data_IF_422228609553
#
_entry.id   IF_422228609553
#
_cell.length_a   1.000
_cell.length_b   1.000
_cell.length_c   1.000
_cell.angle_alpha   90.00
_cell.angle_beta   90.00
_cell.angle_gamma   90.00
#
_symmetry.space_group_name_H-M   'P 1'
#
loop_
_entity.id
_entity.type
_entity.pdbx_description
1 polymer ?
#
# COMPACT_ATOMS: atom_id res chain seq x y z
N UNK A 1 -9.01 -18.70 0.44
CA UNK A 1 -8.04 -18.56 0.12
C UNK A 1 -7.17 -17.74 0.47
N UNK A 2 -5.55 -17.34 0.59
CA UNK A 2 -4.96 -16.39 0.76
C UNK A 2 -4.28 -15.77 -0.52
N UNK A 3 -4.75 -14.43 -0.65
CA UNK A 3 -4.56 -13.75 -1.85
C UNK A 3 -3.16 -12.74 -1.37
N UNK A 4 -2.19 -12.61 -2.44
CA UNK A 4 -1.59 -11.44 -2.45
C UNK A 4 -2.23 -9.75 -3.51
N UNK A 5 -2.10 -8.71 -2.98
CA UNK A 5 -2.79 -7.71 -3.77
C UNK A 5 -1.63 -6.75 -3.69
N UNK A 6 -1.16 -6.51 -5.41
CA UNK A 6 -0.11 -5.76 -5.22
C UNK A 6 -0.97 -4.46 -6.71
N UNK A 7 -0.48 -3.27 -5.72
CA UNK A 7 -0.83 -2.33 -6.50
C UNK A 7 0.10 -1.33 -7.00
N UNK A 8 -0.19 -1.28 -8.27
CA UNK A 8 1.18 -0.56 -9.31
C UNK A 8 0.35 1.08 -9.71
N UNK A 9 -0.90 1.46 -9.53
CA UNK A 9 -1.74 2.51 -9.61
C UNK A 9 -1.52 3.76 -8.83
N UNK A 10 -1.15 4.66 -8.69
CA UNK A 10 -1.42 5.92 -7.63
C UNK A 10 -2.69 6.55 -7.80
N UNK A 11 -3.42 6.79 -6.70
CA UNK A 11 -4.56 7.05 -6.64
C UNK A 11 -4.96 8.39 -6.88
N UNK A 12 -5.98 8.52 -7.22
CA UNK A 12 -6.89 10.27 -7.91
C UNK A 12 -6.69 9.89 -9.23
N UNK A 13 -5.58 9.22 -10.61
CA UNK A 13 -5.09 9.50 -11.66
C UNK A 13 -5.98 8.31 -12.35
N UNK A 14 -6.24 7.46 -11.62
CA UNK A 14 -7.52 6.22 -12.75
C UNK A 14 -8.03 5.35 -11.70
N UNK A 15 -8.98 4.82 -11.80
CA UNK A 15 -9.78 3.90 -10.66
C UNK A 15 -8.80 2.58 -10.35
N UNK A 16 -7.93 2.48 -11.02
CA UNK A 16 -7.06 1.31 -10.36
C UNK A 16 -6.91 0.68 -8.87
N UNK A 17 -6.30 1.85 -8.10
CA UNK A 17 -6.13 1.73 -6.84
C UNK A 17 -7.36 1.93 -5.81
N UNK A 18 -8.43 2.68 -5.90
CA UNK A 18 -9.96 2.43 -5.92
C UNK A 18 -10.39 1.04 -6.07
N UNK A 19 -10.30 0.27 -7.21
CA UNK A 19 -10.93 -0.96 -7.41
C UNK A 19 -9.78 -1.80 -6.58
N UNK A 20 -8.77 -1.64 -6.59
CA UNK A 20 -7.74 -2.79 -5.46
C UNK A 20 -8.36 -2.68 -4.27
N UNK A 21 -8.64 -1.38 -3.89
CA UNK A 21 -9.10 -0.90 -2.06
C UNK A 21 -10.17 -2.20 -1.97
N UNK A 22 -11.31 -2.01 -2.66
CA UNK A 22 -12.66 -2.83 -2.54
C UNK A 22 -12.73 -4.11 -2.98
N UNK A 23 -11.79 -4.33 -4.13
CA UNK A 23 -11.03 -5.90 -4.10
C UNK A 23 -11.40 -6.14 -2.91
N UNK A 24 -9.99 -5.53 -2.66
CA UNK A 24 -9.42 -6.33 -0.84
C UNK A 24 -10.63 -6.16 0.05
N UNK A 25 -11.01 -5.46 0.40
CA UNK A 25 -12.68 -5.02 1.28
C UNK A 25 -13.24 -6.40 1.30
N UNK A 26 -13.91 -6.67 -0.33
CA UNK A 26 -14.95 -8.23 -1.15
C UNK A 26 -13.72 -9.05 -0.28
N UNK A 27 -12.28 -9.51 -0.51
CA UNK A 27 -11.86 -10.89 0.08
C UNK A 27 -11.91 -10.81 1.21
N UNK A 28 -11.60 -9.41 2.23
CA UNK A 28 -12.08 -9.77 3.63
C UNK A 28 -13.45 -10.42 3.94
N UNK A 29 -14.35 -9.35 3.31
CA UNK A 29 -15.67 -9.43 3.88
C UNK A 29 -15.95 -11.21 3.72
N UNK A 30 -15.78 -11.99 2.64
CA UNK A 30 -15.97 -12.96 2.07
C UNK A 30 -15.14 -14.09 2.73
N UNK A 31 -14.18 -13.87 3.63
CA UNK A 31 -14.10 -15.13 4.35
C UNK A 31 -12.19 -15.19 4.06
N UNK A 32 -11.91 -14.29 3.19
CA UNK A 32 -10.61 -14.89 2.52
C UNK A 32 -9.60 -13.88 3.17
N UNK A 33 -8.08 -14.55 3.46
CA UNK A 33 -6.93 -14.12 3.90
C UNK A 33 -6.13 -13.37 2.75
N UNK A 34 -5.87 -12.15 3.08
CA UNK A 34 -4.97 -11.21 2.80
C UNK A 34 -3.45 -11.31 3.40
N UNK A 35 -2.44 -12.61 2.68
CA UNK A 35 -1.27 -13.00 2.87
C UNK A 35 -0.30 -11.28 2.71
N UNK A 36 -0.73 -10.42 1.71
CA UNK A 36 0.51 -9.46 1.60
C UNK A 36 -0.21 -7.91 1.00
N UNK A 37 0.16 -6.94 1.20
CA UNK A 37 -0.66 -5.91 0.37
C UNK A 37 0.83 -5.33 0.07
N UNK A 38 0.65 -5.42 -0.93
CA UNK A 38 2.88 -4.68 -1.94
C UNK A 38 1.97 -3.65 -2.96
N UNK A 39 2.51 -2.37 -2.59
CA UNK A 39 2.17 -1.29 -3.46
C UNK A 39 3.78 -0.99 -3.79
N UNK A 40 4.09 -0.76 -5.34
CA UNK A 40 5.08 -0.94 -6.12
C UNK A 40 4.87 -0.33 -7.19
N UNK A 41 5.66 0.96 -7.72
CA UNK A 41 5.58 1.59 -8.84
C UNK A 41 5.27 2.73 -8.33
N UNK A 42 4.09 3.73 -9.21
CA UNK A 42 3.28 4.46 -8.66
C UNK A 42 1.96 4.38 -7.64
N UNK A 43 2.30 2.79 -6.80
CA UNK A 43 1.33 2.30 -6.05
C UNK A 43 1.46 2.83 -5.00
N UNK A 44 3.08 3.02 -4.69
CA UNK A 44 3.57 3.79 -3.29
C UNK A 44 2.87 5.06 -2.87
N UNK A 45 2.37 5.76 -3.89
CA UNK A 45 1.53 6.97 -3.15
C UNK A 45 0.22 6.72 -2.29
N UNK A 46 -0.27 5.40 -2.31
CA UNK A 46 -1.03 4.86 -1.17
C UNK A 46 -0.42 5.04 -0.52
N UNK A 47 0.27 4.94 0.28
CA UNK A 47 1.30 4.89 1.35
C UNK A 47 1.41 6.81 1.91
N UNK A 48 1.40 7.53 1.32
CA UNK A 48 1.68 8.71 1.40
C UNK A 48 0.58 9.35 2.58
N UNK A 49 0.66 9.66 3.83
CA UNK A 49 0.09 10.25 4.88
C UNK A 49 -0.30 11.72 4.46
N UNK A 50 0.63 12.35 3.57
CA UNK A 50 0.76 14.62 3.64
C UNK A 50 -0.16 14.71 2.57
N UNK A 51 -1.08 13.65 1.68
CA UNK A 51 -2.30 14.18 1.05
C UNK A 51 -3.45 15.09 1.59
N UNK A 52 -3.66 15.81 0.73
CA UNK A 52 -4.79 16.93 1.48
C UNK A 52 -5.59 16.96 0.52
N UNK A 53 -6.90 16.35 0.74
CA UNK A 53 -7.95 16.24 -0.31
C UNK A 53 -9.19 17.78 0.02
N UNK A 54 -9.20 18.26 -1.14
CA UNK A 54 -10.56 18.95 -1.09
C UNK A 54 -12.01 18.40 0.33
N UNK A 55 -12.74 19.21 0.68
CA UNK A 55 -13.71 18.81 2.07
C UNK A 55 -14.80 18.22 0.73
N UNK A 56 -15.15 17.23 1.16
CA UNK A 56 -16.00 16.29 0.89
C UNK A 56 -15.81 15.19 -0.31
N UNK A 57 -14.21 15.04 -0.40
CA UNK A 57 -13.84 14.56 -1.44
C UNK A 57 -13.13 13.10 -0.35
N UNK A 58 -13.15 11.91 -0.89
CA UNK A 58 -12.57 10.64 -0.37
C UNK A 58 -11.18 10.69 0.14
N UNK A 59 -10.39 10.40 1.03
CA UNK A 59 -9.04 9.94 1.25
C UNK A 59 -8.73 8.55 1.06
N UNK A 60 -8.34 8.50 0.00
CA UNK A 60 -7.83 7.13 -0.67
C UNK A 60 -6.80 6.44 0.30
N UNK A 61 -5.89 7.38 0.68
CA UNK A 61 -4.81 6.82 1.24
C UNK A 61 -5.43 6.51 2.85
N UNK A 62 -5.88 7.12 3.29
CA UNK A 62 -6.31 7.01 4.93
C UNK A 62 -7.59 6.00 4.66
N UNK A 63 -8.17 5.45 3.80
CA UNK A 63 -9.06 4.37 3.88
C UNK A 63 -8.22 3.22 3.37
N UNK A 64 -6.76 2.79 3.32
CA UNK A 64 -6.23 2.00 2.87
C UNK A 64 -5.21 1.94 4.36
N UNK A 65 -5.14 2.74 4.87
CA UNK A 65 -4.11 2.57 6.33
C UNK A 65 -5.47 2.37 7.26
N UNK A 66 -6.74 2.46 7.10
CA UNK A 66 -7.70 2.21 8.26
C UNK A 66 -7.97 0.71 8.12
N UNK A 67 -8.00 0.35 6.30
CA UNK A 67 -8.30 -1.06 6.37
C UNK A 67 -7.01 -1.89 6.82
N UNK A 68 -6.26 -1.69 6.63
CA UNK A 68 -4.32 -2.21 7.15
C UNK A 68 -4.26 -2.33 8.66
N UNK A 69 -4.99 -1.28 9.27
CA UNK A 69 -4.84 -1.27 10.86
C UNK A 69 -5.99 -1.99 11.92
N UNK A 70 -7.11 -1.90 10.96
CA UNK A 70 -8.66 -2.53 11.85
C UNK A 70 -8.42 -3.82 11.16
N UNK A 71 -7.72 -4.59 10.25
CA UNK A 71 -7.66 -5.82 9.65
C UNK A 71 -6.18 -6.52 10.21
N UNK A 72 -5.23 -5.95 11.01
CA UNK A 72 -4.09 -6.20 10.96
C UNK A 72 -3.07 -6.96 10.16
N UNK A 73 -3.41 -6.52 9.07
CA UNK A 73 -2.86 -6.95 7.39
C UNK A 73 -1.39 -6.18 7.42
N UNK A 74 -0.66 -7.41 6.92
CA UNK A 74 0.90 -7.52 6.26
C UNK A 74 0.93 -6.22 4.95
N UNK A 75 1.42 -5.21 5.43
CA UNK A 75 1.39 -3.73 4.02
C UNK A 75 2.65 -3.57 3.75
N UNK A 76 3.19 -3.75 2.58
CA UNK A 76 4.49 -3.16 2.34
C UNK A 76 4.50 -2.74 0.82
N UNK A 77 5.67 -1.78 1.34
CA UNK A 77 5.60 -0.81 0.20
C UNK A 77 7.26 -0.99 -0.35
N UNK A 78 7.53 -0.99 -1.49
CA UNK A 78 8.93 -0.90 -2.28
C UNK A 78 9.76 -0.11 -2.13
N UNK A 79 10.49 -0.29 -1.28
CA UNK A 79 11.78 0.83 -1.13
C UNK A 79 12.61 1.62 -2.05
N UNK A 80 12.62 1.00 -3.43
CA UNK A 80 13.02 1.51 -4.71
C UNK A 80 11.96 3.01 -5.15
N UNK A 81 10.81 2.09 -5.00
CA UNK A 81 9.82 2.96 -5.57
C UNK A 81 9.32 3.66 -4.55
N UNK A 82 9.15 3.97 -3.27
CA UNK A 82 9.14 4.93 -2.32
C UNK A 82 10.21 5.99 -2.13
N UNK A 83 11.21 5.77 -2.50
CA UNK A 83 12.29 6.67 -1.97
C UNK A 83 12.47 7.45 -3.46
N UNK A 84 12.41 7.02 -4.65
CA UNK A 84 12.32 7.86 -5.86
C UNK A 84 11.51 9.02 -5.75
N UNK A 85 10.02 8.52 -5.22
CA UNK A 85 9.00 9.18 -5.18
C UNK A 85 8.25 10.48 -4.08
N UNK A 86 9.59 9.92 -2.94
CA UNK A 86 9.07 10.93 -1.85
C UNK A 86 8.74 10.52 -0.56
N UNK A 87 8.21 9.19 -0.71
CA UNK A 87 7.94 8.56 0.06
C UNK A 87 8.69 7.49 0.77
N UNK A 88 8.28 8.22 2.25
CA UNK A 88 9.22 7.99 3.30
C UNK A 88 9.15 7.71 4.50
N UNK A 89 8.95 6.52 5.26
CA UNK A 89 9.27 6.57 6.77
C UNK A 89 10.08 6.91 7.73
N UNK A 90 9.69 6.86 8.72
CA UNK A 90 10.80 7.78 9.41
C UNK A 90 12.18 7.34 9.52
N UNK A 91 12.87 6.08 9.82
CA UNK A 91 13.89 5.85 9.31
C UNK A 91 14.54 6.40 8.07
N UNK A 92 13.72 6.17 6.97
CA UNK A 92 14.55 6.43 5.70
C UNK A 92 14.60 7.91 5.82
N UNK A 93 13.44 8.46 5.78
CA UNK A 93 13.54 10.02 6.26
C UNK A 93 14.66 10.68 7.13
N UNK A 94 15.22 10.41 8.30
CA UNK A 94 16.05 10.38 9.06
C UNK A 94 17.38 10.18 8.32
N UNK A 95 17.78 8.77 7.68
CA UNK A 95 18.64 8.09 6.81
C UNK A 95 19.25 9.43 5.47
N UNK A 96 18.27 9.92 4.94
CA UNK A 96 18.29 11.39 3.94
C UNK A 96 18.21 12.52 5.01
N UNK A 97 18.15 12.84 5.82
CA UNK A 97 18.30 14.08 6.31
C UNK A 97 17.36 14.75 6.46
N UNK A 98 15.70 14.36 5.82
CA UNK A 98 15.01 14.84 5.57
C UNK A 98 13.62 14.47 6.35
N UNK A 99 12.69 15.82 6.78
CA UNK A 99 11.66 15.85 7.58
C UNK A 99 10.55 16.59 6.50
N UNK A 100 9.10 16.03 7.28
CA UNK A 100 8.90 14.83 7.86
C UNK A 100 8.74 13.17 6.88
N UNK A 101 8.26 12.78 7.85
CA UNK A 101 8.52 11.08 7.32
C UNK A 101 6.60 11.43 6.34
N UNK A 102 7.08 10.87 5.37
CA UNK A 102 5.35 10.78 4.12
C UNK A 102 5.26 9.60 4.49
N UNK A 103 5.12 8.44 5.00
CA UNK A 103 4.58 7.53 4.85
C UNK A 103 4.03 7.05 6.11
N UNK A 104 2.87 6.16 5.74
CA UNK A 104 1.83 5.87 6.94
C UNK A 104 2.98 4.38 7.57
N UNK A 105 2.30 4.36 9.11
CA UNK A 105 3.31 3.88 10.02
C UNK A 105 2.64 2.42 9.82
N UNK A 106 1.28 2.01 8.91
CA UNK A 106 1.09 1.06 8.99
C UNK A 106 1.38 -0.09 7.86
N UNK A 107 2.09 1.01 6.99
CA UNK A 107 3.19 -0.16 5.87
C UNK A 107 4.88 -0.42 6.21
N UNK A 108 5.18 -1.15 5.86
CA UNK A 108 7.09 -1.47 5.78
C UNK A 108 7.41 -1.09 5.41
N UNK A 109 8.38 -0.30 4.80
CA UNK A 109 9.64 -0.33 3.60
C UNK A 109 10.46 -1.56 3.53
N UNK A 110 10.39 -2.17 1.96
CA UNK A 110 11.00 -3.40 2.29
C UNK A 110 11.25 -3.65 0.88
N UNK A 111 11.74 -4.38 -0.01
CA UNK A 111 12.39 -4.41 -0.87
C UNK A 111 11.88 -5.85 -2.06
N UNK A 112 11.69 -5.84 -3.46
CA UNK A 112 11.36 -6.71 -3.86
C UNK A 112 11.21 -8.57 -3.51
N UNK A 113 11.97 -8.45 -2.87
CA UNK A 113 11.93 -10.16 -1.62
C UNK A 113 10.66 -10.41 -1.41
N UNK A 114 10.38 -9.52 -0.45
CA UNK A 114 9.01 -9.54 0.03
C UNK A 114 7.52 -9.91 -1.27
N UNK A 115 7.97 -8.95 -2.24
CA UNK A 115 7.10 -9.36 -3.46
C UNK A 115 7.00 -11.22 -3.48
N UNK A 116 7.95 -11.26 -3.99
CA UNK A 116 8.33 -12.72 -4.67
C UNK A 116 8.08 -13.84 -3.07
N UNK A 117 8.08 -13.81 -1.95
CA UNK A 117 7.68 -14.81 -0.74
C UNK A 117 6.49 -14.63 -0.92
N UNK A 118 5.70 -13.42 -1.04
CA UNK A 118 4.07 -13.15 -0.92
C UNK A 118 3.47 -14.24 -2.19
N UNK A 119 4.25 -14.40 -3.87
CA UNK A 119 4.13 -14.95 -4.20
C UNK A 119 3.94 -16.22 -4.38
N UNK A 120 4.97 -16.76 -3.50
CA UNK A 120 5.53 -17.94 -2.77
C UNK A 120 4.60 -18.99 -2.18
N UNK A 121 3.82 -17.78 -1.42
CA UNK A 121 3.04 -18.57 0.19
C UNK A 121 1.81 -17.60 -0.11
N UNK A 122 1.45 -17.30 -1.49
CA UNK A 122 -0.06 -16.97 -1.33
C UNK A 122 -0.76 -18.09 -2.77
N UNK A 123 -2.38 -18.63 -2.60
CA UNK A 123 -2.79 -19.24 -3.79
C UNK A 123 -2.83 -18.50 -5.18
N UNK A 124 -3.15 -16.88 -4.32
CA UNK A 124 -3.33 -16.34 -5.85
C UNK A 124 -2.62 -14.67 -5.18
N UNK A 125 -2.15 -13.81 -6.62
CA UNK A 125 -1.65 -12.57 -6.73
C UNK A 125 -2.45 -12.00 -7.42
N UNK A 126 -2.99 -11.16 -6.79
CA UNK A 126 -3.95 -9.98 -7.73
C UNK A 126 -3.28 -8.97 -8.29
N UNK A 127 -3.18 -8.19 -9.07
CA UNK A 127 -2.34 -6.53 -9.94
C UNK A 127 -2.99 -5.75 -10.35
N UNK A 128 -3.21 -4.74 -9.94
CA UNK A 128 -4.02 -3.41 -10.30
C UNK A 128 -3.27 -2.76 -10.75
N UNK A 129 -3.41 -2.38 -11.93
CA UNK A 129 -2.62 -1.20 -12.80
C UNK A 129 -1.76 -1.78 -13.41
#
# INVERSE_FOLDING_TARGET
MKFTVVVYAAPYSSEAATSALNFTKALLEQGHQIYRLFFFSDGVHNANRLAVLPKGEVNLQQQWDNLIRTNDLESVVCVTSAIKRGILNEPEAERHDLKPASMYESSEISGLGQLIDAALNSHRVVNFG
#
